data_IF_845492078671
#
_entry.id   IF_845492078671
#
_cell.length_a   1.000
_cell.length_b   1.000
_cell.length_c   1.000
_cell.angle_alpha   90.00
_cell.angle_beta   90.00
_cell.angle_gamma   90.00
#
_symmetry.space_group_name_H-M   'P 1'
#
loop_
_entity.id
_entity.type
_entity.pdbx_description
1 polymer ?
#
# COMPACT_ATOMS: atom_id res chain seq x y z
N UNK A 1 -4.95 -15.20 3.21
CA UNK A 1 -5.52 -14.02 2.40
C UNK A 1 -6.35 -14.28 0.98
N UNK A 2 -7.62 -13.94 1.15
CA UNK A 2 -8.48 -13.96 -0.05
C UNK A 2 -8.00 -13.02 -0.86
N UNK A 3 -8.55 -13.84 -2.14
CA UNK A 3 -8.01 -12.40 -3.40
C UNK A 3 -9.45 -11.57 -3.48
N UNK A 4 -10.34 -11.32 -2.68
CA UNK A 4 -11.30 -9.91 -2.23
C UNK A 4 -10.65 -9.35 -1.41
N UNK A 5 -9.95 -9.92 -0.32
CA UNK A 5 -9.82 -9.64 0.49
C UNK A 5 -7.80 -8.45 0.10
N UNK A 6 -6.95 -9.12 -0.62
CA UNK A 6 -6.50 -8.74 -1.35
C UNK A 6 -6.43 -7.09 -2.31
N UNK A 7 -7.75 -7.67 -3.25
CA UNK A 7 -8.35 -6.68 -3.90
C UNK A 7 -8.73 -5.24 -3.16
N UNK A 8 -9.48 -5.61 -1.85
CA UNK A 8 -9.69 -4.63 -0.59
C UNK A 8 -8.90 -3.72 -0.24
N UNK A 9 -8.08 -4.17 0.39
CA UNK A 9 -6.41 -3.59 0.89
C UNK A 9 -5.75 -2.94 -0.07
N UNK A 10 -5.55 -3.46 -1.27
CA UNK A 10 -5.07 -2.52 -2.83
C UNK A 10 -6.27 -1.01 -3.23
N UNK A 11 -7.47 -1.44 -2.91
CA UNK A 11 -8.20 -0.30 -3.15
C UNK A 11 -8.27 0.75 -1.93
N UNK A 12 -8.00 0.71 -0.97
CA UNK A 12 -8.05 0.98 0.16
C UNK A 12 -6.30 1.81 -0.11
N UNK A 13 -5.96 1.70 -0.22
CA UNK A 13 -4.55 2.24 -0.42
C UNK A 13 -4.38 3.04 -1.57
N UNK A 14 -5.19 2.70 -2.82
CA UNK A 14 -5.19 3.68 -3.69
C UNK A 14 -6.30 4.93 -3.10
N UNK A 15 -7.46 4.21 -2.17
CA UNK A 15 -8.69 6.05 -1.98
C UNK A 15 -7.29 6.57 -1.02
N UNK A 16 -6.63 6.44 -0.15
CA UNK A 16 -5.65 6.59 0.17
C UNK A 16 -5.26 7.92 -0.73
N UNK A 17 -4.16 7.32 -1.46
CA UNK A 17 -3.66 8.37 -2.54
C UNK A 17 -4.43 9.07 -3.30
N UNK A 18 -5.78 9.12 -3.67
CA UNK A 18 -6.49 9.72 -4.45
C UNK A 18 -7.00 10.66 -3.25
N UNK A 19 -7.02 10.49 -1.63
CA UNK A 19 -7.07 11.42 -0.92
C UNK A 19 -6.39 12.85 -0.56
N UNK A 20 -5.21 12.84 -1.38
CA UNK A 20 -3.68 13.52 -1.26
C UNK A 20 -3.53 14.12 -3.36
N UNK A 21 -3.01 15.28 -2.42
CA UNK A 21 -2.90 15.99 -3.87
C UNK A 21 -1.19 15.98 -4.00
N UNK A 22 -0.63 14.18 -4.58
CA UNK A 22 0.79 14.30 -5.30
C UNK A 22 0.97 15.14 -6.65
N UNK A 23 1.87 15.23 -6.56
CA UNK A 23 3.09 15.78 -7.71
C UNK A 23 2.91 14.50 -8.74
N UNK A 24 3.09 14.59 -10.07
CA UNK A 24 2.68 13.54 -11.27
C UNK A 24 4.40 12.32 -10.57
N UNK A 25 5.42 12.92 -10.44
CA UNK A 25 6.46 12.16 -10.04
C UNK A 25 6.62 11.25 -8.93
N UNK A 26 5.84 11.58 -7.29
CA UNK A 26 5.24 11.32 -6.17
C UNK A 26 4.00 10.01 -6.55
N UNK A 27 3.34 10.40 -7.44
CA UNK A 27 1.72 9.75 -7.89
C UNK A 27 2.61 8.36 -8.86
N UNK A 28 3.52 8.29 -9.69
CA UNK A 28 4.39 7.69 -10.31
C UNK A 28 4.74 6.45 -9.82
N UNK A 29 5.66 7.01 -8.49
CA UNK A 29 6.22 6.30 -7.43
C UNK A 29 5.51 5.81 -7.23
N UNK A 30 4.00 5.97 -6.26
CA UNK A 30 3.00 4.91 -5.74
C UNK A 30 2.33 4.50 -6.62
N UNK A 31 2.47 4.53 -7.63
CA UNK A 31 1.73 3.40 -8.93
C UNK A 31 2.69 2.24 -9.30
N UNK A 32 3.75 2.80 -9.40
CA UNK A 32 4.32 1.55 -9.81
C UNK A 32 4.68 0.54 -8.26
N UNK A 33 4.83 0.98 -6.85
CA UNK A 33 4.65 0.20 -6.32
C UNK A 33 3.88 -0.71 -5.75
N UNK A 34 2.48 0.08 -6.12
CA UNK A 34 1.17 -0.72 -5.75
C UNK A 34 0.89 -1.97 -6.90
N UNK A 35 1.70 -1.57 -8.39
CA UNK A 35 2.08 -2.44 -9.51
C UNK A 35 2.68 -4.02 -9.17
N UNK A 36 3.90 -3.47 -8.58
CA UNK A 36 5.11 -4.63 -7.82
C UNK A 36 4.58 -4.99 -6.69
N UNK A 37 3.73 -4.83 -6.16
CA UNK A 37 2.80 -5.22 -5.10
C UNK A 37 1.92 -6.09 -5.26
N UNK A 38 1.07 -5.92 -6.26
CA UNK A 38 0.03 -6.25 -7.05
C UNK A 38 0.70 -8.14 -7.89
N UNK A 39 1.64 -7.61 -8.64
CA UNK A 39 2.21 -8.93 -9.08
C UNK A 39 3.20 -9.42 -7.93
N UNK A 40 3.47 -9.85 -7.06
CA UNK A 40 4.03 -10.50 -6.09
C UNK A 40 2.95 -11.19 -5.55
N UNK A 41 1.87 -10.33 -5.00
CA UNK A 41 0.96 -11.01 -4.49
C UNK A 41 0.15 -12.14 -5.70
N UNK A 42 0.14 -11.70 -7.07
CA UNK A 42 -0.56 -12.68 -7.87
C UNK A 42 0.08 -14.32 -7.72
N UNK A 43 1.69 -13.83 -7.94
CA UNK A 43 2.78 -14.83 -7.79
C UNK A 43 3.12 -15.97 -7.14
N UNK A 44 2.82 -15.11 -5.72
CA UNK A 44 2.89 -15.74 -4.32
C UNK A 44 1.58 -16.27 -4.07
N UNK A 45 1.54 -17.44 -4.43
CA UNK A 45 -0.34 -17.93 -3.48
C UNK A 45 -0.11 -19.17 -2.48
N UNK A 46 -0.30 -18.77 -1.27
CA UNK A 46 -1.13 -17.82 -1.33
C UNK A 46 -0.58 -16.73 0.08
N UNK A 47 -0.68 -15.28 -0.30
CA UNK A 47 0.10 -14.54 0.59
C UNK A 47 -0.98 -14.53 1.76
N UNK A 48 -0.04 -14.48 3.02
CA UNK A 48 -0.76 -13.87 4.03
C UNK A 48 -1.19 -12.66 4.50
N UNK A 49 -2.31 -12.23 5.37
CA UNK A 49 -2.76 -10.59 5.33
C UNK A 49 -1.95 -10.27 5.90
N UNK A 50 -0.88 -10.63 6.74
CA UNK A 50 0.07 -10.10 7.36
C UNK A 50 1.19 -9.62 6.36
N UNK A 51 1.48 -10.45 5.25
CA UNK A 51 2.31 -9.86 4.32
C UNK A 51 2.30 -8.38 3.61
N UNK A 52 0.99 -8.59 3.36
CA UNK A 52 0.62 -6.87 2.56
C UNK A 52 0.87 -6.00 3.22
N UNK A 53 0.90 -5.78 4.93
CA UNK A 53 0.85 -4.76 5.61
C UNK A 53 2.67 -4.54 6.42
N UNK A 54 2.97 -5.64 6.12
CA UNK A 54 4.27 -5.96 6.41
C UNK A 54 5.41 -4.96 5.26
N UNK A 55 4.97 -5.49 3.78
CA UNK A 55 5.30 -4.80 2.73
C UNK A 55 5.28 -3.19 3.08
N UNK A 56 3.60 -3.00 2.77
CA UNK A 56 3.49 -1.70 3.56
C UNK A 56 4.22 -0.77 5.00
N UNK A 57 4.38 -1.39 5.59
CA UNK A 57 5.57 -1.17 6.36
C UNK A 57 7.25 -1.09 5.56
N UNK A 58 7.55 -1.83 5.11
CA UNK A 58 9.03 -1.99 4.15
C UNK A 58 8.50 -0.25 3.33
N UNK A 59 7.75 -0.32 2.53
CA UNK A 59 7.56 1.20 1.50
C UNK A 59 7.74 2.05 2.54
N UNK A 60 6.76 2.50 4.17
CA UNK A 60 6.73 3.04 4.94
C UNK A 60 8.15 3.53 5.36
N UNK A 61 8.58 3.05 5.87
CA UNK A 61 10.20 3.01 6.29
C UNK A 61 11.54 3.35 5.17
N UNK A 62 11.04 3.13 4.16
CA UNK A 62 12.35 3.13 3.05
C UNK A 62 11.77 4.41 2.62
N UNK A 63 10.62 5.01 2.42
CA UNK A 63 10.36 6.39 1.81
C UNK A 63 10.19 7.82 3.33
N UNK A 64 10.48 7.06 4.49
CA UNK A 64 10.21 7.85 5.81
C UNK A 64 11.28 9.45 5.47
N UNK A 65 12.50 9.09 4.76
CA UNK A 65 13.55 9.93 4.85
C UNK A 65 13.49 10.74 3.04
N UNK A 66 13.27 10.09 2.43
CA UNK A 66 13.30 10.64 1.07
C UNK A 66 12.04 11.06 0.91
N UNK A 67 11.31 10.47 1.24
CA UNK A 67 9.27 10.39 0.47
C UNK A 67 8.28 10.85 1.73
N UNK A 68 8.63 11.66 2.60
CA UNK A 68 7.95 12.02 3.72
C UNK A 68 6.10 11.59 3.90
N UNK A 69 6.00 12.78 2.71
CA UNK A 69 4.49 12.70 2.20
C UNK A 69 3.91 11.32 1.37
N UNK A 70 4.95 10.27 0.80
CA UNK A 70 4.18 9.38 0.52
C UNK A 70 4.17 8.20 1.81
N UNK A 71 5.51 8.13 2.61
CA UNK A 71 5.39 7.89 4.12
C UNK A 71 3.88 7.75 4.77
N UNK A 72 3.62 9.18 4.71
CA UNK A 72 2.56 8.99 5.49
C UNK A 72 0.99 8.61 5.03
N UNK A 73 1.38 8.43 3.76
CA UNK A 73 -0.19 7.91 3.19
C UNK A 73 -0.13 6.57 3.73
N UNK A 74 1.25 5.75 3.11
CA UNK A 74 1.24 4.33 3.72
C UNK A 74 0.92 4.08 4.99
N UNK A 75 1.22 5.11 6.49
CA UNK A 75 1.03 4.99 7.38
C UNK A 75 -1.08 5.21 8.07
N UNK A 76 -1.43 5.89 6.76
CA UNK A 76 -2.92 6.35 6.80
C UNK A 76 -3.50 5.34 6.35
N UNK A 77 -3.06 4.66 5.48
CA UNK A 77 -3.67 3.76 4.76
C UNK A 77 -3.70 2.29 5.67
N UNK A 78 -2.13 1.96 6.30
CA UNK A 78 -2.05 1.13 7.61
C UNK A 78 -3.03 1.30 8.97
N UNK A 79 -3.41 2.56 9.09
CA UNK A 79 -4.69 2.76 10.28
C UNK A 79 -5.82 2.69 9.55
N UNK A 80 -6.27 2.89 8.23
CA UNK A 80 -7.52 2.37 7.69
C UNK A 80 -7.71 0.94 7.50
N UNK A 81 -7.01 0.09 6.98
CA UNK A 81 -6.76 -1.42 7.37
C UNK A 81 -7.09 -1.92 8.49
N UNK A 82 -6.30 -1.86 9.72
CA UNK A 82 -6.28 -2.12 11.14
C UNK A 82 -7.91 -1.32 11.63
N UNK A 83 -8.36 -0.54 11.50
CA UNK A 83 -9.41 0.12 11.73
C UNK A 83 -10.43 -0.98 11.33
N UNK A 84 -10.25 -1.14 10.21
CA UNK A 84 -11.34 -2.20 9.13
C UNK A 84 -11.51 -3.57 9.45
N UNK A 85 -10.43 -4.11 10.24
CA UNK A 85 -10.29 -5.59 10.98
C UNK A 85 -9.82 -6.33 9.77
N UNK A 86 -8.91 -5.76 8.88
CA UNK A 86 -8.29 -6.95 7.51
C UNK A 86 -6.94 -6.66 7.60
#
# INVERSE_FOLDING_TARGET
MSIQEMNRKMAEWRASMDAHALEPQQRKVMEESMDAMALQFRSNQPPSAEAFESELHRLEMMWAADHPLLATIITETLRRLSAMGI
#
